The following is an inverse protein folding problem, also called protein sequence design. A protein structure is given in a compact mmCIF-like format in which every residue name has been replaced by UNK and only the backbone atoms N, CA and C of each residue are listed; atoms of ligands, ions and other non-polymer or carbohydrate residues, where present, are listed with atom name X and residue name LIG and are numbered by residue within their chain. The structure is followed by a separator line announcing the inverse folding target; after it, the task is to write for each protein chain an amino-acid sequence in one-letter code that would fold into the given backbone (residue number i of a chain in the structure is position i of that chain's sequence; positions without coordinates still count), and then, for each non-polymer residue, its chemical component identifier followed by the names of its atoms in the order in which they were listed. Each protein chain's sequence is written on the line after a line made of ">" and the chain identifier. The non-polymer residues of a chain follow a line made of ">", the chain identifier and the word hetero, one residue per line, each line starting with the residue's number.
data_IF_753492854700
#
_entry.id   IF_753492854700
#
_cell.length_a   1.000
_cell.length_b   1.000
_cell.length_c   1.000
_cell.angle_alpha   90.00
_cell.angle_beta   90.00
_cell.angle_gamma   90.00
#
_symmetry.space_group_name_H-M   'P 1'
#
loop_
_entity.id
_entity.type
_entity.pdbx_description
1 polymer ?
#
# COMPACT_ATOMS: atom_id res chain seq x y z
N UNK A 1 17.34 -23.17 17.44
CA UNK A 1 16.13 -22.06 17.79
C UNK A 1 17.00 -20.67 17.00
N UNK A 2 18.09 -20.09 17.67
CA UNK A 2 18.24 -19.18 17.54
C UNK A 2 18.33 -18.48 15.89
N UNK A 3 18.64 -19.49 15.22
CA UNK A 3 18.56 -19.39 13.74
C UNK A 3 17.57 -19.32 12.80
N UNK A 4 16.07 -19.83 13.15
CA UNK A 4 15.24 -19.50 12.77
C UNK A 4 14.44 -18.19 13.23
N UNK A 5 14.80 -17.29 14.58
CA UNK A 5 14.74 -16.30 14.95
C UNK A 5 15.21 -15.38 13.88
N UNK A 6 16.30 -15.40 14.16
CA UNK A 6 17.33 -14.61 12.95
C UNK A 6 16.70 -14.60 11.51
N UNK A 7 16.38 -15.41 10.71
CA UNK A 7 15.78 -15.46 9.47
C UNK A 7 14.24 -14.81 9.71
N UNK A 8 13.72 -14.82 10.58
CA UNK A 8 12.24 -14.51 10.50
C UNK A 8 12.75 -12.82 10.83
N UNK A 9 13.63 -12.00 11.63
CA UNK A 9 13.87 -10.76 11.57
C UNK A 9 13.93 -10.76 10.15
N UNK A 10 15.08 -10.94 9.50
CA UNK A 10 15.51 -10.34 8.39
C UNK A 10 14.09 -10.58 7.07
N UNK A 11 13.38 -11.53 7.48
CA UNK A 11 12.10 -11.75 6.40
C UNK A 11 10.92 -10.30 6.65
N UNK A 12 11.05 -9.82 8.49
CA UNK A 12 10.09 -9.03 8.26
C UNK A 12 10.46 -7.96 8.35
N UNK A 13 11.91 -7.91 8.05
CA UNK A 13 12.73 -5.90 7.99
C UNK A 13 12.27 -6.59 5.99
N UNK A 14 12.30 -7.38 5.77
CA UNK A 14 12.52 -7.45 4.05
C UNK A 14 11.01 -6.98 3.03
N UNK A 15 10.13 -7.65 4.51
CA UNK A 15 8.75 -7.28 3.95
C UNK A 15 8.12 -6.32 4.26
N UNK A 16 8.29 -5.54 5.44
CA UNK A 16 8.62 -3.94 5.37
C UNK A 16 9.11 -2.53 4.77
N UNK A 17 10.17 -3.18 3.68
CA UNK A 17 10.59 -2.15 3.09
C UNK A 17 9.84 -2.60 1.78
N UNK A 18 9.31 -3.81 1.31
CA UNK A 18 8.37 -4.21 0.21
C UNK A 18 7.17 -3.30 0.58
N UNK A 19 6.72 -3.44 1.52
CA UNK A 19 5.40 -2.55 1.63
C UNK A 19 5.43 -1.29 1.92
N UNK A 20 6.85 -0.53 2.61
CA UNK A 20 6.82 1.06 2.24
C UNK A 20 6.81 0.94 0.74
N UNK A 21 7.51 0.58 -0.03
CA UNK A 21 8.02 0.83 -1.86
C UNK A 21 6.56 0.73 -2.35
N UNK A 22 5.63 -0.15 -2.07
CA UNK A 22 4.07 -0.18 -2.08
C UNK A 22 3.56 0.69 -2.33
N UNK A 23 3.37 1.16 -0.56
CA UNK A 23 2.96 2.26 0.04
C UNK A 23 3.00 3.60 -0.44
N UNK A 24 4.06 3.78 -1.25
CA UNK A 24 4.70 4.98 -1.62
C UNK A 24 4.42 4.97 -3.79
N UNK A 25 4.49 3.65 -3.83
CA UNK A 25 4.31 3.70 -5.03
C UNK A 25 2.66 4.03 -5.39
N UNK A 26 2.02 3.10 -5.11
CA UNK A 26 0.43 3.27 -4.75
C UNK A 26 -0.17 4.45 -4.46
N UNK A 27 0.38 5.32 -3.56
CA UNK A 27 0.03 6.63 -3.15
C UNK A 27 0.40 7.61 -4.51
N UNK A 28 1.88 7.38 -5.11
CA UNK A 28 2.10 8.75 -6.89
C UNK A 28 1.46 8.10 -7.37
N UNK A 29 1.11 7.23 -7.56
CA UNK A 29 0.21 6.62 -9.18
C UNK A 29 -1.47 6.83 -8.83
N UNK A 30 -1.61 7.33 -7.25
CA UNK A 30 -3.28 7.72 -7.45
C UNK A 30 -3.11 9.27 -7.78
N UNK A 31 -2.44 10.07 -6.99
CA UNK A 31 -1.73 11.24 -7.61
C UNK A 31 -1.79 11.86 -8.91
N UNK A 32 -0.97 11.13 -9.32
CA UNK A 32 -0.60 11.08 -11.11
C UNK A 32 -2.16 11.04 -11.73
N UNK A 33 -2.23 10.45 -11.14
CA UNK A 33 -4.36 9.83 -12.14
C UNK A 33 -4.70 11.23 -12.00
N UNK A 34 -5.05 11.39 -11.10
CA UNK A 34 -6.09 12.78 -10.61
C UNK A 34 -5.58 14.28 -11.15
N UNK A 35 -3.90 14.09 -11.11
CA UNK A 35 -3.52 15.11 -11.71
C UNK A 35 -4.01 14.91 -13.83
N UNK A 36 -3.06 13.79 -14.15
CA UNK A 36 -3.74 13.75 -15.67
C UNK A 36 -5.23 13.83 -15.81
N UNK A 37 -6.10 13.35 -14.82
CA UNK A 37 -7.39 13.55 -14.75
C UNK A 37 -8.58 15.21 -15.03
N UNK A 38 -7.70 15.72 -14.14
CA UNK A 38 -7.71 17.55 -13.68
C UNK A 38 -6.94 18.00 -15.31
N UNK A 39 -6.46 17.60 -15.68
CA UNK A 39 -5.01 18.36 -16.68
C UNK A 39 -6.21 17.84 -18.00
N UNK A 40 -7.29 17.25 -18.76
CA UNK A 40 -7.66 16.21 -19.04
C UNK A 40 -8.85 16.83 -19.66
N UNK A 41 -9.53 17.06 -18.24
CA UNK A 41 -10.88 18.23 -18.35
C UNK A 41 -10.88 19.37 -17.68
N UNK A 42 -10.42 19.94 -17.56
CA UNK A 42 -10.17 21.72 -16.82
C UNK A 42 -11.69 22.03 -16.33
N UNK A 43 -12.63 22.38 -15.58
CA UNK A 43 -12.89 23.15 -15.53
C UNK A 43 -13.18 24.59 -15.87
N UNK A 44 -14.23 25.29 -16.62
CA UNK A 44 -13.86 26.81 -17.05
C UNK A 44 -13.47 27.80 -16.29
N UNK A 45 -13.64 27.07 -15.02
CA UNK A 45 -13.03 28.37 -14.01
C UNK A 45 -11.82 27.83 -12.94
N UNK A 46 -11.03 27.32 -13.62
CA UNK A 46 -9.97 26.26 -13.49
C UNK A 46 -8.63 26.85 -13.01
N UNK A 47 -8.62 27.49 -11.52
CA UNK A 47 -7.44 27.52 -11.25
C UNK A 47 -6.58 27.09 -10.25
N UNK A 48 -5.33 27.24 -10.03
CA UNK A 48 -4.57 26.43 -9.49
C UNK A 48 -4.79 25.89 -7.64
N UNK A 49 -5.39 26.85 -7.37
CA UNK A 49 -6.23 26.20 -5.79
C UNK A 49 -7.12 25.59 -6.59
N UNK A 50 -8.25 24.92 -7.25
CA UNK A 50 -9.17 24.60 -7.36
C UNK A 50 -8.81 23.10 -7.70
N UNK A 51 -7.87 22.98 -8.74
CA UNK A 51 -7.05 22.11 -8.61
C UNK A 51 -6.05 21.03 -7.44
N UNK A 52 -5.48 21.79 -6.51
CA UNK A 52 -5.23 21.45 -5.35
C UNK A 52 -6.05 20.44 -4.73
N UNK A 53 -7.35 21.57 -4.67
CA UNK A 53 -8.45 20.98 -3.48
C UNK A 53 -9.29 19.85 -4.03
N UNK A 54 -9.14 19.87 -5.68
CA UNK A 54 -9.18 18.28 -6.28
C UNK A 54 -8.47 17.26 -5.63
N UNK A 55 -7.90 17.49 -5.94
CA UNK A 55 -6.23 16.35 -5.74
C UNK A 55 -6.71 16.06 -3.99
N UNK A 56 -6.05 17.16 -3.01
CA UNK A 56 -6.63 16.59 -1.56
C UNK A 56 -7.72 15.91 -1.65
N UNK A 57 -8.97 16.25 -2.19
CA UNK A 57 -10.39 15.52 -2.07
C UNK A 57 -10.18 14.11 -2.69
N UNK A 58 -9.34 14.22 -3.65
CA UNK A 58 -9.23 12.74 -4.34
C UNK A 58 -8.56 11.80 -3.39
N UNK A 59 -7.02 12.38 -2.83
CA UNK A 59 -6.46 11.58 -1.85
C UNK A 59 -6.92 11.68 -0.43
N UNK A 60 -8.10 12.19 -0.22
CA UNK A 60 -8.31 12.07 1.42
C UNK A 60 -9.81 10.56 1.19
N UNK A 61 -10.16 10.34 0.14
CA UNK A 61 -10.78 9.38 -1.10
C UNK A 61 -10.06 7.99 -0.50
N UNK A 62 -8.94 8.13 -1.17
CA UNK A 62 -8.33 6.89 -1.01
C UNK A 62 -7.54 6.30 0.07
N UNK A 63 -6.96 7.86 0.83
CA UNK A 63 -6.64 6.89 2.38
C UNK A 63 -7.77 6.69 3.31
N UNK A 64 -9.13 6.89 2.67
CA UNK A 64 -10.32 5.68 3.30
C UNK A 64 -10.84 4.66 2.40
N UNK A 65 -9.93 4.08 1.47
CA UNK A 65 -10.38 3.09 0.39
C UNK A 65 -9.71 2.32 0.89
N UNK A 66 -9.94 0.81 0.54
CA UNK A 66 -9.71 -0.56 0.48
C UNK A 66 -8.65 -0.36 -0.33
N UNK A 67 -8.28 -0.14 -1.05
CA UNK A 67 -7.36 0.01 -1.78
C UNK A 67 -5.62 -0.12 -0.66
N UNK A 68 -5.97 0.63 0.27
CA UNK A 68 -4.72 0.77 1.12
C UNK A 68 -4.83 -0.26 2.04
N UNK A 69 -5.86 -0.96 2.69
CA UNK A 69 -6.01 -1.79 3.37
C UNK A 69 -5.55 -3.09 2.41
N UNK A 70 -5.98 -3.15 1.55
CA UNK A 70 -4.74 -4.02 0.33
C UNK A 70 -3.40 -4.40 0.49
N UNK A 71 -2.55 -3.28 0.75
CA UNK A 71 -1.52 -3.14 0.97
C UNK A 71 -0.73 -3.70 2.17
N UNK A 72 -1.57 -3.81 2.97
CA UNK A 72 -1.66 -4.72 3.98
C UNK A 72 -1.50 -5.90 4.30
N UNK A 73 -1.88 -6.95 2.92
CA UNK A 73 -1.86 -8.36 2.97
C UNK A 73 -0.65 -8.56 2.50
N UNK A 74 0.12 -7.67 2.02
CA UNK A 74 2.03 -8.36 2.07
C UNK A 74 2.76 -8.23 2.98
N UNK A 75 1.71 -8.13 4.43
CA UNK A 75 2.41 -8.83 5.41
C UNK A 75 1.84 -9.92 6.12
N UNK A 76 0.03 -9.61 5.71
CA UNK A 76 -0.89 -10.67 6.52
C UNK A 76 -0.49 -12.26 5.41
N UNK A 77 -0.78 -12.23 4.27
CA UNK A 77 -0.43 -13.18 3.75
C UNK A 77 1.08 -14.11 3.82
N UNK A 78 2.27 -13.24 4.12
CA UNK A 78 3.24 -14.59 4.64
C UNK A 78 3.16 -15.15 5.62
N UNK A 79 2.85 -13.85 6.64
CA UNK A 79 2.78 -14.79 8.20
C UNK A 79 1.59 -15.74 8.27
N UNK A 80 1.15 -15.50 7.36
CA UNK A 80 -0.18 -16.79 7.78
C UNK A 80 -0.10 -17.85 7.06
N UNK A 81 0.69 -17.96 5.40
CA UNK A 81 1.68 -18.87 4.99
C UNK A 81 2.23 -19.85 6.15
N UNK A 82 3.14 -18.28 6.71
CA UNK A 82 4.28 -19.49 7.64
C UNK A 82 3.38 -20.28 8.30
N UNK A 83 2.66 -19.43 9.55
CA UNK A 83 1.62 -20.06 10.02
C UNK A 83 0.94 -21.55 10.02
N UNK A 84 0.35 -21.80 9.07
CA UNK A 84 -0.21 -22.29 8.57
C UNK A 84 0.73 -23.51 8.14
N UNK A 85 2.22 -23.53 7.38
CA UNK A 85 2.97 -24.24 6.70
C UNK A 85 3.32 -25.18 8.33
N UNK A 86 3.93 -24.02 9.47
CA UNK A 86 4.46 -24.98 10.71
C UNK A 86 3.35 -25.44 11.35
N UNK A 87 2.08 -25.23 11.27
CA UNK A 87 0.94 -26.48 11.71
C UNK A 87 1.02 -27.76 10.93
N UNK A 88 1.34 -27.48 10.06
CA UNK A 88 0.70 -28.83 9.13
C UNK A 88 1.96 -30.13 8.88
N UNK A 89 3.18 -28.90 8.87
CA UNK A 89 4.06 -30.28 8.95
C UNK A 89 4.05 -30.53 10.27
N UNK A 90 3.67 -29.74 11.54
CA UNK A 90 4.30 -29.98 13.34
C UNK A 90 2.70 -31.50 13.51
N UNK A 91 1.36 -31.18 13.41
CA UNK A 91 0.72 -31.62 13.72
C UNK A 91 -0.56 -32.12 12.58
N UNK A 92 -0.39 -31.93 11.50
CA UNK A 92 -0.98 -32.80 10.42
C UNK A 92 -0.56 -33.75 9.83
#
# INVERSE_FOLDING_TARGET
>A
MIAFLRLAVFGLVGLTVLYVLLSIYSRSLRREGLEKEWDANPPADATPEARDAWIEEGMAAYQKSLRRKLIWLVYVIPVVVIGVLLYLVNYA
#
